data_IF_565378293286
#
_entry.id   IF_565378293286
#
_cell.length_a   1.000
_cell.length_b   1.000
_cell.length_c   1.000
_cell.angle_alpha   90.00
_cell.angle_beta   90.00
_cell.angle_gamma   90.00
#
_symmetry.space_group_name_H-M   'P 1'
#
loop_
_entity.id
_entity.type
_entity.pdbx_description
1 polymer ?
#
# COMPACT_ATOMS: atom_id res chain seq x y z
N UNK A 1 -18.63 -0.21 17.24
CA UNK A 1 -16.65 0.32 16.96
C UNK A 1 -16.24 0.77 15.64
N UNK A 2 -16.05 -0.93 15.19
CA UNK A 2 -15.94 -0.01 13.66
C UNK A 2 -16.99 0.66 12.68
N UNK A 3 -17.84 0.40 12.70
CA UNK A 3 -18.89 1.19 12.04
C UNK A 3 -19.11 2.58 12.17
N UNK A 4 -19.02 2.79 13.83
CA UNK A 4 -19.02 4.18 13.90
C UNK A 4 -17.65 5.11 13.67
N UNK A 5 -16.37 4.47 14.11
CA UNK A 5 -14.97 4.63 13.33
C UNK A 5 -15.20 4.89 11.88
N UNK A 6 -15.78 3.99 10.97
CA UNK A 6 -15.59 4.20 9.89
C UNK A 6 -16.75 5.77 9.14
N UNK A 7 -17.95 5.76 9.76
CA UNK A 7 -18.95 6.89 10.38
C UNK A 7 -18.43 8.21 10.13
N UNK A 8 -17.49 8.14 11.20
CA UNK A 8 -16.64 9.47 11.77
C UNK A 8 -15.65 9.42 10.36
N UNK A 9 -14.45 8.60 10.09
CA UNK A 9 -13.40 8.93 8.74
C UNK A 9 -14.52 9.21 7.61
N UNK A 10 -15.13 8.96 7.48
CA UNK A 10 -16.15 9.06 6.71
C UNK A 10 -16.73 10.70 6.23
N UNK A 11 -16.69 11.19 7.37
CA UNK A 11 -17.52 12.30 8.28
C UNK A 11 -16.28 13.56 7.85
N UNK A 12 -15.06 13.30 7.94
CA UNK A 12 -13.94 13.57 8.05
C UNK A 12 -13.84 14.11 6.38
N UNK A 13 -13.76 12.97 5.63
CA UNK A 13 -13.33 13.30 4.42
C UNK A 13 -14.36 13.49 3.48
N UNK A 14 -15.51 13.87 3.59
CA UNK A 14 -16.52 14.37 3.47
C UNK A 14 -16.16 16.13 3.66
N UNK A 15 -16.27 16.66 5.01
CA UNK A 15 -15.84 18.08 5.00
C UNK A 15 -14.35 18.20 4.49
N UNK A 16 -13.50 17.05 4.12
CA UNK A 16 -12.35 17.68 3.43
C UNK A 16 -12.78 17.99 2.14
N UNK A 17 -13.48 17.12 1.13
CA UNK A 17 -13.84 17.04 0.28
C UNK A 17 -14.52 18.27 0.07
N UNK A 18 -15.32 19.24 0.64
CA UNK A 18 -16.20 20.29 0.25
C UNK A 18 -15.51 21.70 0.89
N UNK A 19 -13.97 21.62 1.82
CA UNK A 19 -13.18 22.26 2.27
C UNK A 19 -12.30 22.88 0.95
N UNK A 20 -12.33 22.12 0.30
CA UNK A 20 -11.33 21.98 -1.51
C UNK A 20 -12.40 22.31 -2.58
N UNK A 21 -13.71 22.60 -2.29
CA UNK A 21 -14.89 22.89 -3.29
C UNK A 21 -14.60 21.58 -4.74
N UNK A 22 -14.32 20.45 -3.71
CA UNK A 22 -14.70 19.24 -4.62
C UNK A 22 -16.20 18.58 -4.22
N UNK A 23 -17.05 19.38 -5.22
CA UNK A 23 -18.44 19.34 -4.72
C UNK A 23 -19.24 18.08 -5.87
N UNK A 24 -20.06 17.41 -5.55
CA UNK A 24 -20.20 16.80 -6.50
C UNK A 24 -20.76 16.64 -7.68
N UNK A 25 -20.86 17.86 -8.18
CA UNK A 25 -20.94 18.31 -9.48
C UNK A 25 -19.61 18.03 -10.58
N UNK A 26 -18.24 17.64 -9.70
CA UNK A 26 -16.79 17.63 -10.00
C UNK A 26 -16.44 16.63 -10.16
N UNK A 27 -17.47 15.41 -9.29
CA UNK A 27 -17.35 14.03 -8.94
C UNK A 27 -17.77 13.04 -9.61
N UNK A 28 -18.16 13.59 -10.84
CA UNK A 28 -18.75 12.31 -11.90
C UNK A 28 -18.57 11.15 -11.92
N UNK A 29 -17.50 10.82 -11.85
CA UNK A 29 -16.81 9.49 -11.41
C UNK A 29 -16.84 9.03 -10.38
N UNK A 30 -17.29 9.56 -9.51
CA UNK A 30 -17.53 8.52 -7.92
C UNK A 30 -16.52 8.97 -7.39
N UNK A 31 -16.85 7.85 -6.19
CA UNK A 31 -15.55 7.31 -5.17
C UNK A 31 -15.20 6.11 -5.50
N UNK A 32 -13.33 6.32 -5.97
CA UNK A 32 -12.93 4.83 -5.81
C UNK A 32 -11.63 4.32 -4.77
N UNK A 33 -12.76 3.32 -3.59
CA UNK A 33 -11.99 3.00 -2.67
C UNK A 33 -10.92 1.71 -2.68
N UNK A 34 -9.89 2.20 -2.28
CA UNK A 34 -8.56 1.30 -2.42
C UNK A 34 -7.88 0.68 -1.02
N UNK A 35 -6.90 0.11 -1.30
CA UNK A 35 -5.95 -0.23 0.09
C UNK A 35 -6.61 -0.95 1.38
N UNK A 36 -5.87 -1.81 2.20
CA UNK A 36 -6.36 -3.17 2.97
C UNK A 36 -7.74 -2.58 3.47
N UNK A 37 -8.31 -1.14 4.06
CA UNK A 37 -9.28 -0.54 4.53
C UNK A 37 -10.12 -0.82 3.46
N UNK A 38 -10.21 -1.07 2.62
CA UNK A 38 -11.42 -0.89 1.38
C UNK A 38 -12.35 -2.18 1.69
N UNK A 39 -11.80 -3.22 1.78
CA UNK A 39 -12.06 -4.25 2.34
C UNK A 39 -13.28 -4.92 2.70
N UNK A 40 -13.38 -3.68 4.01
CA UNK A 40 -14.06 -3.61 5.08
C UNK A 40 -16.12 -4.06 4.75
N UNK A 41 -16.80 -4.87 4.66
CA UNK A 41 -17.68 -5.21 4.79
C UNK A 41 -18.81 -3.69 4.94
N UNK A 42 -19.93 -3.77 3.64
CA UNK A 42 -20.74 -2.33 3.87
C UNK A 42 -19.96 -1.35 3.48
N UNK A 43 -18.45 -0.96 3.67
CA UNK A 43 -17.92 0.44 3.10
C UNK A 43 -18.61 1.09 1.96
N UNK A 44 -18.61 0.18 1.23
CA UNK A 44 -19.06 0.74 -0.56
C UNK A 44 -20.51 1.31 0.28
N UNK A 45 -21.21 1.16 0.48
CA UNK A 45 -22.75 1.35 0.98
C UNK A 45 -22.78 2.28 2.40
N UNK A 46 -21.69 2.34 2.92
CA UNK A 46 -21.52 4.14 3.87
C UNK A 46 -20.96 5.21 3.05
N UNK A 47 -19.91 4.50 2.03
CA UNK A 47 -19.31 5.91 1.68
C UNK A 47 -20.46 6.58 0.17
N UNK A 48 -21.62 5.87 -0.02
CA UNK A 48 -22.54 6.27 -1.29
C UNK A 48 -23.60 7.06 -0.29
N UNK A 49 -23.93 6.43 1.26
CA UNK A 49 -24.53 7.13 2.34
C UNK A 49 -23.89 8.38 2.48
N UNK A 50 -23.14 8.31 2.77
CA UNK A 50 -22.29 9.58 3.37
C UNK A 50 -22.32 11.24 2.41
N UNK A 51 -21.63 10.26 1.16
CA UNK A 51 -20.67 11.50 0.45
C UNK A 51 -22.19 11.77 -0.74
N UNK A 52 -23.52 10.90 -1.21
CA UNK A 52 -24.58 10.97 -2.11
C UNK A 52 -23.90 10.51 -3.89
N UNK A 53 -22.45 9.88 -3.78
CA UNK A 53 -21.85 9.33 -4.81
C UNK A 53 -21.61 7.90 -5.04
N UNK A 54 -21.70 7.82 -5.95
CA UNK A 54 -21.80 6.12 -6.68
C UNK A 54 -20.19 5.21 -6.02
N UNK A 55 -19.84 4.86 -5.47
CA UNK A 55 -18.90 3.95 -4.98
C UNK A 55 -18.51 2.58 -5.66
N UNK A 56 -17.04 2.54 -6.12
CA UNK A 56 -16.78 1.15 -6.10
C UNK A 56 -15.13 0.94 -5.46
N UNK A 57 -14.76 -0.31 -5.48
CA UNK A 57 -13.48 -1.02 -5.04
C UNK A 57 -12.36 -0.70 -6.34
N UNK A 58 -11.50 0.15 -6.16
CA UNK A 58 -10.12 0.20 -6.96
C UNK A 58 -9.03 -1.44 -6.89
N UNK A 59 -8.99 -2.35 -8.14
CA UNK A 59 -8.41 -2.71 -7.77
C UNK A 59 -6.92 -2.56 -8.98
N UNK A 60 -6.28 -3.42 -8.96
CA UNK A 60 -4.72 -2.99 -8.86
C UNK A 60 -4.11 -3.94 -10.41
N UNK A 61 -5.05 -4.55 -10.80
CA UNK A 61 -4.79 -5.46 -11.34
C UNK A 61 -4.41 -5.34 -13.32
N UNK A 62 -5.02 -3.97 -13.98
CA UNK A 62 -4.78 -3.45 -15.67
C UNK A 62 -3.08 -3.93 -15.65
N UNK A 63 -2.39 -3.55 -15.15
CA UNK A 63 -0.87 -3.11 -15.43
C UNK A 63 -0.12 -4.13 -14.40
N UNK A 64 -0.93 -5.03 -14.11
CA UNK A 64 0.47 -6.76 -13.77
C UNK A 64 0.17 -7.44 -15.34
N UNK A 65 1.36 -8.25 -15.19
CA UNK A 65 2.11 -8.91 -16.07
C UNK A 65 0.94 -10.48 -15.78
N UNK A 66 0.85 -10.79 -17.20
CA UNK A 66 0.16 -12.06 -17.37
C UNK A 66 1.48 -13.34 -16.24
N UNK A 67 0.15 -14.44 -15.33
CA UNK A 67 1.20 -14.72 -14.39
C UNK A 67 1.67 -14.26 -12.94
N UNK A 68 1.11 -13.29 -12.94
CA UNK A 68 1.41 -13.03 -11.21
C UNK A 68 0.01 -13.78 -10.54
N UNK A 69 0.70 -13.29 -9.63
CA UNK A 69 -0.01 -13.95 -7.77
C UNK A 69 -0.98 -13.19 -7.57
N UNK A 70 -2.16 -14.03 -7.62
CA UNK A 70 -3.56 -13.77 -7.40
C UNK A 70 -3.62 -12.28 -6.28
N UNK A 71 -2.06 -12.93 -5.34
CA UNK A 71 -2.83 -11.71 -3.78
C UNK A 71 -2.49 -10.50 -4.24
N UNK A 72 -1.68 -10.10 -5.96
CA UNK A 72 -1.01 -8.53 -5.85
C UNK A 72 -2.26 -8.03 -6.62
N UNK A 73 -3.26 -8.82 -6.77
CA UNK A 73 -4.65 -7.99 -7.54
C UNK A 73 -5.43 -7.46 -6.40
N UNK A 74 -5.49 -7.34 -5.10
CA UNK A 74 -5.76 -7.01 -3.94
C UNK A 74 -5.85 -5.44 -3.94
N UNK A 75 -6.98 -5.01 -3.25
CA UNK A 75 -6.51 -3.89 -3.26
C UNK A 75 -5.29 -3.11 -1.75
N UNK A 76 -4.86 -4.07 -1.47
CA UNK A 76 -4.00 -3.62 -0.36
C UNK A 76 -2.63 -3.36 -1.14
N UNK A 77 -2.48 -3.78 -2.33
CA UNK A 77 -1.13 -3.47 -3.15
C UNK A 77 -0.92 -2.65 -3.68
N UNK A 78 -2.14 -1.49 -4.06
CA UNK A 78 -2.46 -0.60 -4.53
C UNK A 78 -1.42 0.67 -4.24
N UNK A 79 -1.07 1.28 -3.25
CA UNK A 79 -0.32 2.10 -2.88
C UNK A 79 1.13 1.48 -3.75
N UNK A 80 1.67 0.32 -3.51
CA UNK A 80 3.16 -0.39 -4.00
C UNK A 80 3.25 -0.45 -5.47
N UNK A 81 2.09 -1.20 -6.11
CA UNK A 81 1.80 -0.86 -7.89
C UNK A 81 1.69 0.48 -7.84
N UNK A 82 0.91 1.48 -7.52
CA UNK A 82 1.08 2.35 -8.16
C UNK A 82 2.52 3.44 -7.90
N UNK A 83 3.56 3.26 -6.44
CA UNK A 83 4.89 3.44 -6.93
C UNK A 83 5.64 3.40 -7.90
N UNK A 84 5.32 1.73 -8.45
CA UNK A 84 6.45 1.03 -9.02
C UNK A 84 6.09 1.41 -10.80
N UNK A 85 4.85 1.54 -11.34
CA UNK A 85 4.08 2.30 -11.99
C UNK A 85 4.65 3.49 -12.44
N UNK A 86 4.46 4.49 -11.29
CA UNK A 86 5.17 5.89 -11.25
C UNK A 86 6.22 5.89 -11.50
N UNK A 87 7.02 5.31 -11.00
CA UNK A 87 8.37 5.33 -11.02
C UNK A 87 8.85 5.00 -12.64
N UNK A 88 8.14 4.15 -13.02
CA UNK A 88 8.38 3.15 -14.48
C UNK A 88 8.47 4.72 -15.40
N UNK A 89 6.75 5.30 -15.27
CA UNK A 89 6.68 6.54 -15.82
C UNK A 89 7.74 7.80 -15.86
N UNK A 90 7.71 8.04 -14.92
CA UNK A 90 9.11 9.40 -14.73
C UNK A 90 10.35 8.72 -15.14
N UNK A 91 10.43 7.30 -15.21
CA UNK A 91 11.79 7.30 -15.73
C UNK A 91 11.77 7.34 -17.57
N UNK A 92 10.83 6.84 -18.34
CA UNK A 92 10.42 6.44 -19.23
C UNK A 92 10.44 8.14 -20.24
N UNK A 93 9.36 8.87 -19.48
CA UNK A 93 9.60 10.20 -19.40
C UNK A 93 10.28 11.25 -19.36
N UNK A 94 12.12 10.87 -18.61
CA UNK A 94 12.63 11.53 -18.29
C UNK A 94 12.02 12.83 -17.38
N UNK A 95 11.15 12.42 -16.55
CA UNK A 95 10.54 13.94 -16.26
C UNK A 95 11.15 14.19 -14.87
N UNK A 96 11.88 13.10 -14.43
CA UNK A 96 12.80 13.55 -13.26
C UNK A 96 13.93 12.86 -13.45
N UNK A 97 15.16 13.61 -13.41
CA UNK A 97 16.79 13.28 -13.72
C UNK A 97 16.54 12.56 -12.32
N UNK A 98 16.42 10.67 -12.10
CA UNK A 98 17.08 10.03 -11.19
C UNK A 98 18.93 10.77 -11.00
N UNK A 99 19.53 11.30 -10.04
CA UNK A 99 20.53 11.36 -9.95
C UNK A 99 21.01 9.67 -9.88
N UNK A 100 22.16 9.46 -10.75
CA UNK A 100 22.74 7.71 -11.02
C UNK A 100 23.00 7.53 -9.40
N UNK A 101 23.16 7.63 -8.47
CA UNK A 101 23.45 7.14 -7.69
C UNK A 101 22.35 6.16 -7.07
N UNK A 102 21.99 4.92 -7.55
CA UNK A 102 21.50 3.97 -7.21
C UNK A 102 22.57 3.49 -6.47
N UNK A 103 22.33 2.75 -5.21
CA UNK A 103 23.13 2.58 -4.27
C UNK A 103 22.68 1.26 -4.34
N UNK A 104 23.79 0.21 -5.07
CA UNK A 104 23.46 -0.72 -5.78
C UNK A 104 22.89 -1.93 -4.02
N UNK A 105 21.97 -2.19 -4.20
CA UNK A 105 21.30 -3.08 -2.47
C UNK A 105 21.75 -4.42 -3.44
N UNK A 106 23.08 -5.07 -2.65
CA UNK A 106 23.60 -6.47 -2.76
C UNK A 106 23.21 -7.39 -1.98
N UNK A 107 21.09 -7.39 -2.40
CA UNK A 107 20.72 -8.52 -1.60
C UNK A 107 21.67 -10.00 -1.42
N UNK A 108 21.60 -9.76 -0.15
CA UNK A 108 22.26 -10.88 1.17
C UNK A 108 21.92 -12.53 0.74
N UNK A 109 22.79 -13.39 0.24
CA UNK A 109 22.35 -14.57 -0.27
C UNK A 109 21.27 -15.31 0.55
N UNK A 110 21.06 -14.91 2.27
CA UNK A 110 20.29 -15.66 2.58
C UNK A 110 18.51 -15.20 2.20
N UNK A 111 18.44 -14.08 1.31
CA UNK A 111 17.35 -14.03 0.62
C UNK A 111 16.81 -14.71 -0.55
N UNK A 112 17.68 -15.23 -1.59
CA UNK A 112 17.59 -15.58 -2.85
C UNK A 112 17.07 -17.14 -2.60
N UNK A 113 16.77 -17.52 -1.54
CA UNK A 113 16.17 -19.25 -1.45
C UNK A 113 14.67 -18.76 -1.79
N UNK A 114 14.46 -19.98 -2.77
CA UNK A 114 13.16 -20.05 -3.45
C UNK A 114 11.71 -20.07 -2.83
N UNK A 115 10.67 -19.83 -2.89
CA UNK A 115 9.74 -19.96 -2.13
C UNK A 115 9.27 -21.73 -1.86
N UNK A 116 9.54 -21.64 -0.24
CA UNK A 116 9.11 -22.75 -0.02
C UNK A 116 7.76 -22.77 -0.02
N UNK A 117 7.26 -23.95 -0.46
CA UNK A 117 5.36 -23.98 -0.79
C UNK A 117 5.12 -24.39 1.32
N UNK A 118 4.31 -23.42 1.71
CA UNK A 118 3.79 -23.52 2.77
C UNK A 118 2.70 -23.86 2.10
N UNK A 119 1.88 -25.49 1.93
CA UNK A 119 0.60 -25.62 2.41
C UNK A 119 0.08 -25.67 3.16
N UNK A 120 -0.39 -24.88 4.01
CA UNK A 120 -0.88 -24.13 5.49
C UNK A 120 -2.39 -25.48 5.40
N UNK A 121 -2.15 -26.71 6.43
CA UNK A 121 -3.01 -27.40 6.55
C UNK A 121 -3.88 -27.08 8.01
N UNK A 122 -4.42 -26.72 8.18
CA UNK A 122 -5.05 -26.52 9.67
C UNK A 122 -5.26 -27.26 10.25
N UNK A 123 -5.04 -27.92 11.76
CA UNK A 123 -5.48 -28.87 12.51
C UNK A 123 -5.03 -28.30 14.01
N UNK A 124 -5.80 -28.65 14.70
CA UNK A 124 -6.03 -27.75 16.28
C UNK A 124 -5.05 -28.10 17.21
N UNK A 125 -5.03 -26.81 18.15
CA UNK A 125 -4.94 -27.24 19.53
C UNK A 125 -3.77 -27.69 20.06
N UNK A 126 -2.86 -26.32 20.58
CA UNK A 126 -1.66 -27.01 21.12
C UNK A 126 -0.71 -25.88 21.75
N UNK A 127 -0.31 -24.80 22.82
CA UNK A 127 0.31 -23.70 22.82
C UNK A 127 1.73 -23.78 22.27
N UNK A 128 2.27 -23.28 21.30
CA UNK A 128 3.46 -23.28 20.98
C UNK A 128 4.37 -22.00 21.56
N UNK A 129 5.20 -22.38 21.59
CA UNK A 129 6.06 -21.52 22.58
C UNK A 129 6.89 -20.43 21.30
N UNK A 130 6.93 -19.63 21.34
CA UNK A 130 7.09 -18.38 20.26
C UNK A 130 8.87 -18.71 20.21
N UNK A 131 9.19 -19.30 19.43
CA UNK A 131 10.68 -19.19 19.01
C UNK A 131 10.78 -17.85 17.99
N UNK A 132 11.34 -16.65 18.88
CA UNK A 132 11.95 -15.28 17.85
C UNK A 132 12.12 -15.49 16.73
N UNK A 133 11.55 -15.19 15.75
CA UNK A 133 11.68 -15.14 14.14
C UNK A 133 12.77 -13.99 13.91
N UNK A 134 13.97 -15.06 14.29
CA UNK A 134 15.49 -13.37 13.93
C UNK A 134 15.52 -13.09 12.68
N UNK A 135 14.66 -13.98 11.88
CA UNK A 135 14.92 -13.85 10.12
C UNK A 135 13.82 -12.24 9.59
N UNK A 136 12.91 -12.23 10.47
CA UNK A 136 12.17 -10.61 10.31
C UNK A 136 12.58 -9.59 10.80
N UNK A 137 13.05 -9.99 11.98
CA UNK A 137 13.72 -8.56 12.59
C UNK A 137 15.17 -8.10 12.04
N UNK A 138 15.97 -9.49 11.52
CA UNK A 138 17.11 -8.95 10.26
C UNK A 138 16.39 -8.17 9.13
N UNK A 139 15.40 -8.43 8.62
CA UNK A 139 15.00 -7.96 7.37
C UNK A 139 14.42 -6.65 7.86
N UNK A 140 13.70 -6.29 9.15
CA UNK A 140 13.38 -4.59 9.50
C UNK A 140 14.41 -4.04 9.66
N UNK A 141 15.73 -4.06 10.21
CA UNK A 141 16.66 -3.70 10.99
C UNK A 141 17.70 -3.58 9.73
N UNK A 142 17.65 -3.88 8.72
CA UNK A 142 17.96 -3.48 7.32
C UNK A 142 17.27 -2.79 6.41
N UNK A 143 15.85 -2.70 6.74
CA UNK A 143 15.31 -1.72 5.58
C UNK A 143 15.18 -0.81 6.66
N UNK A 144 15.20 -0.49 7.89
CA UNK A 144 15.23 0.91 8.79
C UNK A 144 16.78 1.53 8.77
N UNK A 145 17.47 0.12 8.46
CA UNK A 145 18.84 0.86 8.29
C UNK A 145 19.59 1.98 6.91
N UNK A 146 18.23 0.95 6.22
CA UNK A 146 18.71 1.92 4.54
C UNK A 146 17.48 3.21 4.69
N UNK A 147 16.65 2.70 4.96
CA UNK A 147 15.26 3.73 5.51
C UNK A 147 16.57 5.47 6.24
N UNK A 148 16.66 4.98 7.41
CA UNK A 148 17.89 6.14 7.94
C UNK A 148 18.68 6.47 7.77
N UNK A 149 19.72 5.79 6.89
CA UNK A 149 20.81 6.36 5.56
C UNK A 149 20.02 7.27 4.57
N UNK A 150 18.80 6.79 4.24
CA UNK A 150 18.42 7.63 3.46
C UNK A 150 17.59 8.88 3.69
N UNK A 151 16.99 9.08 4.78
CA UNK A 151 16.58 10.36 5.58
C UNK A 151 17.88 11.15 6.48
N UNK A 152 18.87 10.32 6.60
CA UNK A 152 19.93 11.47 7.23
C UNK A 152 20.53 12.44 5.87
N UNK A 153 20.55 12.16 4.97
CA UNK A 153 21.36 13.13 3.89
C UNK A 153 20.14 14.49 3.81
N UNK A 154 19.30 14.67 3.89
CA UNK A 154 18.41 16.09 3.99
C UNK A 154 18.84 17.22 5.24
N UNK A 155 18.96 16.55 6.68
CA UNK A 155 19.76 17.47 7.62
C UNK A 155 20.87 18.50 7.81
N UNK A 156 22.04 17.96 6.83
CA UNK A 156 23.33 18.89 6.24
C UNK A 156 23.24 19.62 5.11
N UNK A 157 22.29 20.21 4.74
CA UNK A 157 22.37 20.42 3.40
C UNK A 157 21.42 21.83 3.38
N UNK A 158 21.80 22.80 4.47
CA UNK A 158 21.29 23.83 4.88
C UNK A 158 22.37 24.52 6.28
N UNK A 159 23.35 24.84 5.63
CA UNK A 159 24.31 25.64 6.69
C UNK A 159 25.06 26.63 5.17
#
# INVERSE_FOLDING_TARGET
IIQARMSEIMDFVTYHLKQVGLDTRLLNGGVILTGGGSQLKHLIQLTEYVTGLNARIGYPNEHLAGGHIEELAKPMYSTCIGLILKGYNDYENKNKQFEEQFKKIEVPESLQQQPVDETLAVENTGAVKVKQRKSLKTFMDGFKNGLIDLFKEEEDAKL
#
